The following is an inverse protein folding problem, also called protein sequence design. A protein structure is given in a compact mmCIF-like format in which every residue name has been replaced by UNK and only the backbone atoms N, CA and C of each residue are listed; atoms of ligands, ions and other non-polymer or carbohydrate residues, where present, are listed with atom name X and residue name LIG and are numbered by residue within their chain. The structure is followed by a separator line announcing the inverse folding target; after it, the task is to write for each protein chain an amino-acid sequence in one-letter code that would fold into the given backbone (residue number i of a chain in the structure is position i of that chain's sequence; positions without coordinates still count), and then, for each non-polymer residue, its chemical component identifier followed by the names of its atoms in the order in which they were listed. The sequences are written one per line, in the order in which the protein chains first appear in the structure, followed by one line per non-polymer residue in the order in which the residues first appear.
data_IF_465702746533
#
_entry.id   IF_465702746533
#
_cell.length_a   1.000
_cell.length_b   1.000
_cell.length_c   1.000
_cell.angle_alpha   90.00
_cell.angle_beta   90.00
_cell.angle_gamma   90.00
#
_symmetry.space_group_name_H-M   'P 1'
#
loop_
_entity.id
_entity.type
_entity.pdbx_description
1 polymer ?
#
# COMPACT_ATOMS: atom_id res chain seq x y z
N UNK A 1 16.00 31.49 59.44
CA UNK A 1 14.60 30.68 58.44
C UNK A 1 14.70 31.42 57.26
N UNK A 2 14.87 32.47 57.38
CA UNK A 2 15.11 32.93 55.68
C UNK A 2 16.00 32.41 54.65
N UNK A 3 17.27 32.09 55.39
CA UNK A 3 18.28 31.35 54.18
C UNK A 3 18.18 29.44 53.73
N UNK A 4 17.46 28.93 54.58
CA UNK A 4 16.81 27.88 54.59
C UNK A 4 16.03 28.10 53.13
N UNK A 5 14.91 29.09 53.79
CA UNK A 5 13.37 29.16 52.24
C UNK A 5 14.23 29.66 51.11
N UNK A 6 15.74 30.46 50.94
CA UNK A 6 16.02 30.79 49.69
C UNK A 6 16.67 29.14 49.06
N UNK A 7 17.75 28.44 49.67
CA UNK A 7 18.19 27.53 49.54
C UNK A 7 17.19 26.22 49.41
N UNK A 8 16.21 26.13 49.59
CA UNK A 8 15.23 25.30 48.79
C UNK A 8 14.37 25.85 47.77
N UNK A 9 14.23 27.17 47.69
CA UNK A 9 13.91 27.71 46.18
C UNK A 9 14.57 27.80 45.34
N UNK A 10 16.27 27.92 45.68
CA UNK A 10 17.22 27.61 44.05
C UNK A 10 17.31 26.43 44.22
N UNK A 11 17.26 25.48 45.17
CA UNK A 11 17.12 23.83 44.82
C UNK A 11 15.89 23.31 43.94
N UNK A 12 14.94 23.91 44.19
CA UNK A 12 13.56 23.63 43.31
C UNK A 12 13.74 24.23 42.30
N UNK A 13 14.08 25.57 41.51
CA UNK A 13 15.08 26.27 40.79
C UNK A 13 15.74 25.68 40.17
N UNK A 14 16.35 25.02 40.09
CA UNK A 14 17.77 24.21 39.45
C UNK A 14 17.58 23.31 38.97
N UNK A 15 16.50 22.43 39.98
CA UNK A 15 15.43 21.07 39.20
C UNK A 15 14.18 20.97 38.06
N UNK A 16 13.99 22.36 38.50
CA UNK A 16 12.98 22.48 37.41
C UNK A 16 14.02 22.80 36.38
N UNK A 17 14.79 23.47 36.02
CA UNK A 17 15.58 24.13 34.87
C UNK A 17 16.37 22.48 34.42
N UNK A 18 16.64 21.78 35.29
CA UNK A 18 16.95 20.59 34.93
C UNK A 18 16.31 19.76 34.44
N UNK A 19 14.89 19.39 34.29
CA UNK A 19 13.61 18.98 33.86
C UNK A 19 13.35 19.72 32.35
N UNK A 20 13.78 21.19 32.12
CA UNK A 20 13.33 21.98 31.13
C UNK A 20 14.48 21.12 29.58
N UNK A 21 15.58 21.54 30.62
CA UNK A 21 16.83 20.70 29.64
C UNK A 21 16.67 19.31 28.87
N UNK A 22 16.20 18.83 29.78
CA UNK A 22 15.53 17.30 29.64
C UNK A 22 14.42 17.17 28.72
N UNK A 23 13.23 17.77 28.63
CA UNK A 23 12.01 17.81 27.94
C UNK A 23 12.50 18.14 26.31
N UNK A 24 13.61 19.18 26.37
CA UNK A 24 14.17 19.98 25.43
C UNK A 24 15.17 18.76 24.54
N UNK A 25 15.84 18.26 25.28
CA UNK A 25 16.65 16.99 24.19
C UNK A 25 15.81 15.80 23.88
N UNK A 26 14.55 15.36 24.90
CA UNK A 26 13.34 14.55 24.30
C UNK A 26 12.66 15.38 23.12
N UNK A 27 12.25 16.01 23.23
CA UNK A 27 11.84 16.55 21.54
C UNK A 27 12.72 16.66 20.85
N UNK A 28 14.04 17.17 20.64
CA UNK A 28 15.00 17.22 19.78
C UNK A 28 15.04 16.10 18.86
N UNK A 29 14.73 14.86 20.01
CA UNK A 29 15.32 13.59 19.66
C UNK A 29 13.96 12.85 18.60
N UNK A 30 12.75 13.44 19.57
CA UNK A 30 11.49 12.72 18.76
C UNK A 30 11.45 14.10 17.34
N UNK A 31 11.63 15.08 17.24
CA UNK A 31 11.97 15.54 16.20
C UNK A 31 12.34 14.96 14.78
N UNK A 32 13.71 14.99 15.54
CA UNK A 32 14.42 14.43 14.47
C UNK A 32 14.46 13.18 14.28
N UNK A 33 13.56 11.79 15.17
CA UNK A 33 13.07 10.72 14.55
C UNK A 33 11.55 11.21 13.95
N UNK A 34 10.98 11.81 13.78
CA UNK A 34 9.66 12.05 12.99
C UNK A 34 10.16 12.53 11.34
N UNK A 35 11.21 13.09 11.10
CA UNK A 35 11.58 13.74 9.89
C UNK A 35 12.38 12.14 9.25
N UNK A 36 13.10 11.46 10.08
CA UNK A 36 13.46 10.82 9.78
C UNK A 36 12.51 9.16 9.24
N UNK A 37 11.66 9.00 9.87
CA UNK A 37 10.08 8.35 9.43
C UNK A 37 9.32 9.15 7.96
N UNK A 38 8.98 10.39 8.14
CA UNK A 38 8.75 11.00 6.89
C UNK A 38 9.57 10.80 5.46
N UNK A 39 10.50 10.64 5.25
CA UNK A 39 11.40 10.45 4.48
C UNK A 39 11.49 8.66 3.95
N UNK A 40 11.09 7.54 5.18
CA UNK A 40 10.45 6.91 4.94
C UNK A 40 9.47 6.56 3.96
N UNK A 41 8.60 6.92 5.03
CA UNK A 41 7.18 7.40 4.66
C UNK A 41 7.72 7.24 2.50
N UNK A 42 7.98 8.32 1.80
CA UNK A 42 8.31 8.78 1.06
C UNK A 42 8.99 8.11 -0.09
N UNK A 43 9.39 7.05 0.59
CA UNK A 43 10.03 5.79 -0.23
C UNK A 43 9.65 5.02 -0.37
N UNK A 44 8.60 4.26 0.76
CA UNK A 44 7.58 3.44 0.78
C UNK A 44 6.75 3.72 -0.25
N UNK A 45 6.12 5.00 -0.42
CA UNK A 45 5.30 5.87 -1.14
C UNK A 45 6.20 5.23 -2.66
N UNK A 46 7.29 5.94 -3.00
CA UNK A 46 7.80 5.32 -4.69
C UNK A 46 7.67 4.39 -4.73
N UNK A 47 8.10 3.49 -3.98
CA UNK A 47 8.15 1.68 -3.96
C UNK A 47 6.73 1.40 -4.43
N UNK A 48 5.59 1.62 -4.12
CA UNK A 48 4.45 1.29 -4.09
C UNK A 48 3.82 1.94 -5.95
N UNK A 49 4.20 3.71 -5.91
CA UNK A 49 4.09 3.74 -6.86
C UNK A 49 4.91 2.79 -8.65
N UNK A 50 6.04 2.01 -8.02
CA UNK A 50 6.89 1.74 -9.08
C UNK A 50 6.34 0.12 -9.52
N UNK A 51 5.68 -0.39 -8.04
CA UNK A 51 5.16 -1.49 -8.19
C UNK A 51 4.21 -1.53 -8.79
N UNK A 52 2.62 -0.78 -8.73
CA UNK A 52 1.59 -0.76 -9.65
C UNK A 52 1.80 -0.35 -10.74
N UNK A 53 3.16 0.01 -11.31
CA UNK A 53 3.41 0.38 -12.86
C UNK A 53 3.65 -0.24 -13.45
N UNK A 54 4.46 -1.27 -12.58
CA UNK A 54 5.19 -2.78 -13.00
C UNK A 54 3.59 -4.12 -13.20
N UNK A 55 3.10 -3.84 -12.36
CA UNK A 55 2.13 -4.51 -12.26
C UNK A 55 0.48 -3.86 -13.36
N UNK A 56 0.93 -2.72 -13.89
CA UNK A 56 -0.18 -2.65 -15.19
C UNK A 56 0.56 -3.26 -16.34
N UNK A 57 2.29 -2.79 -16.47
CA UNK A 57 2.63 -3.59 -17.71
C UNK A 57 2.72 -4.87 -17.63
N UNK A 58 2.72 -6.04 -16.64
CA UNK A 58 2.15 -6.88 -16.60
C UNK A 58 1.05 -7.84 -17.15
N UNK A 59 0.04 -6.89 -16.61
CA UNK A 59 -1.54 -6.91 -16.89
C UNK A 59 -1.63 -6.62 -18.80
N UNK A 60 -0.85 -5.74 -19.20
CA UNK A 60 -0.85 -5.54 -20.74
C UNK A 60 0.33 -6.38 -21.34
N UNK A 61 0.72 -6.91 -20.84
CA UNK A 61 1.40 -8.09 -21.47
C UNK A 61 1.19 -9.67 -21.21
N UNK A 62 0.09 -10.16 -20.73
CA UNK A 62 -0.99 -11.13 -20.65
C UNK A 62 -2.04 -10.76 -21.83
N UNK A 63 -1.95 -10.55 -23.13
CA UNK A 63 -2.88 -10.76 -24.05
C UNK A 63 -4.35 -11.74 -24.32
N UNK A 64 -3.35 -12.98 -23.66
CA UNK A 64 -4.27 -14.29 -23.48
C UNK A 64 -5.00 -14.27 -22.36
N UNK A 65 -4.76 -13.31 -21.18
CA UNK A 65 -5.86 -13.55 -19.88
C UNK A 65 -6.79 -12.20 -19.96
N UNK A 66 -6.23 -11.11 -21.09
CA UNK A 66 -7.18 -10.34 -21.75
C UNK A 66 -8.25 -10.83 -22.59
N UNK A 67 -8.21 -12.04 -23.18
CA UNK A 67 -9.44 -12.99 -24.36
C UNK A 67 -9.78 -13.65 -23.23
N UNK A 68 -9.08 -14.45 -22.18
CA UNK A 68 -9.82 -15.29 -21.64
C UNK A 68 -10.91 -14.73 -20.46
N UNK A 69 -10.27 -13.45 -20.01
CA UNK A 69 -11.49 -12.58 -18.97
C UNK A 69 -12.59 -11.93 -20.04
N UNK A 70 -12.19 -11.44 -21.31
CA UNK A 70 -13.77 -11.46 -21.90
C UNK A 70 -14.32 -12.27 -22.43
N UNK A 71 -13.79 -13.40 -23.05
CA UNK A 71 -15.03 -14.77 -23.33
C UNK A 71 -15.19 -15.42 -21.72
N UNK A 72 -15.16 -15.22 -21.01
CA UNK A 72 -15.36 -15.57 -19.54
C UNK A 72 -16.66 -14.26 -19.28
N UNK A 73 -16.73 -13.77 -19.64
CA UNK A 73 -18.04 -12.29 -19.39
C UNK A 73 -18.83 -12.82 -20.51
N UNK A 74 -19.11 -12.96 -21.90
CA UNK A 74 -19.56 -13.16 -22.58
C UNK A 74 -20.24 -14.48 -22.26
N UNK A 75 -19.48 -15.26 -21.93
CA UNK A 75 -20.18 -16.91 -21.69
C UNK A 75 -21.45 -16.55 -20.47
N UNK A 76 -20.62 -15.51 -19.30
CA UNK A 76 -22.35 -15.29 -18.08
C UNK A 76 -23.26 -14.10 -19.08
N UNK A 77 -23.21 -13.64 -20.21
CA UNK A 77 -23.95 -13.01 -20.53
C UNK A 77 -24.76 -14.13 -21.96
N UNK A 78 -24.56 -15.35 -21.93
CA UNK A 78 -24.90 -16.37 -22.52
C UNK A 78 -24.59 -16.05 -24.34
N UNK A 79 -23.42 -16.43 -24.34
CA UNK A 79 -22.62 -16.06 -25.65
C UNK A 79 -22.22 -17.72 -25.97
N UNK A 80 -22.07 -17.88 -27.40
CA UNK A 80 -22.45 -19.41 -27.70
C UNK A 80 -20.67 -19.93 -28.12
N UNK A 81 -20.75 -21.31 -28.55
CA UNK A 81 -19.28 -21.31 -29.20
C UNK A 81 -18.93 -20.85 -30.46
N UNK A 82 -19.34 -20.46 -31.00
CA UNK A 82 -18.69 -19.40 -32.54
C UNK A 82 -18.88 -17.92 -32.11
N UNK A 83 -19.66 -17.79 -31.51
CA UNK A 83 -19.49 -16.64 -30.80
C UNK A 83 -17.98 -15.93 -30.90
N UNK A 84 -17.91 -17.27 -29.41
CA UNK A 84 -16.44 -17.17 -28.30
C UNK A 84 -15.05 -17.53 -29.39
N UNK A 85 -15.51 -18.41 -30.57
CA UNK A 85 -14.90 -19.04 -31.65
C UNK A 85 -13.98 -17.54 -32.41
N UNK A 86 -14.96 -16.71 -32.70
CA UNK A 86 -14.73 -15.65 -33.75
C UNK A 86 -13.83 -14.11 -32.98
N UNK A 87 -15.18 -13.84 -31.78
CA UNK A 87 -14.86 -12.25 -31.10
C UNK A 87 -13.03 -12.51 -29.80
N UNK A 88 -13.02 -13.59 -29.66
CA UNK A 88 -12.26 -13.86 -28.25
C UNK A 88 -10.74 -15.11 -29.52
N UNK A 89 -10.69 -15.33 -30.48
CA UNK A 89 -10.17 -16.06 -31.26
C UNK A 89 -9.79 -17.30 -30.78
N UNK A 90 -10.64 -18.18 -29.95
CA UNK A 90 -10.42 -19.19 -29.14
C UNK A 90 -10.61 -19.64 -29.88
N UNK A 91 -9.41 -21.25 -29.86
CA UNK A 91 -10.08 -22.84 -30.65
C UNK A 91 -11.24 -23.31 -30.13
N UNK A 92 -12.12 -24.19 -30.42
CA UNK A 92 -13.49 -24.92 -30.38
C UNK A 92 -12.81 -25.56 -29.29
N UNK A 93 -12.34 -26.51 -28.82
CA UNK A 93 -12.11 -27.39 -27.81
C UNK A 93 -11.75 -26.30 -26.33
N UNK A 94 -11.17 -24.77 -26.35
CA UNK A 94 -11.70 -24.42 -25.65
C UNK A 94 -12.42 -23.35 -25.32
N UNK A 95 -13.09 -23.16 -25.74
CA UNK A 95 -14.51 -22.38 -25.96
C UNK A 95 -15.35 -23.26 -25.35
N UNK A 96 -15.28 -24.80 -25.98
CA UNK A 96 -16.00 -25.64 -25.08
C UNK A 96 -15.55 -26.15 -23.65
N UNK A 97 -14.53 -26.15 -23.38
CA UNK A 97 -13.96 -26.41 -22.08
C UNK A 97 -14.35 -25.04 -21.57
N UNK A 98 -14.59 -23.54 -21.36
CA UNK A 98 -14.76 -22.45 -20.86
C UNK A 98 -16.06 -22.28 -20.48
N UNK A 99 -16.98 -22.43 -21.48
CA UNK A 99 -18.98 -22.91 -21.52
C UNK A 99 -19.22 -23.95 -20.31
N UNK A 100 -17.95 -25.10 -20.29
CA UNK A 100 -18.46 -25.72 -19.34
C UNK A 100 -17.99 -25.95 -18.22
N UNK A 101 -17.01 -25.15 -17.43
CA UNK A 101 -16.57 -24.75 -16.91
C UNK A 101 -17.30 -23.90 -15.72
N UNK A 102 -17.76 -22.75 -16.47
CA UNK A 102 -18.77 -22.01 -15.80
C UNK A 102 -20.15 -22.08 -15.90
N UNK A 103 -20.54 -23.42 -16.46
CA UNK A 103 -22.23 -23.68 -16.27
C UNK A 103 -22.04 -25.03 -15.32
N UNK A 104 -20.95 -25.40 -14.96
CA UNK A 104 -20.82 -26.05 -13.45
C UNK A 104 -20.49 -25.75 -12.18
N UNK A 105 -20.70 -24.10 -12.33
CA UNK A 105 -20.75 -23.59 -10.95
C UNK A 105 -22.18 -23.09 -10.46
#
# INVERSE_FOLDING_TARGET
MFRRHSEQAQAERDSLLGKIDSLRKQLTELHSGTIGMGRRLQGVEGEIYKLQEHQQELTLQDPDRRLYSRAAKMVELGADIDELMSECELPKAEAELLISLRKGR
#
